data_IF_276355452044
#
_entry.id   IF_276355452044
#
_cell.length_a   1.000
_cell.length_b   1.000
_cell.length_c   1.000
_cell.angle_alpha   90.00
_cell.angle_beta   90.00
_cell.angle_gamma   90.00
#
_symmetry.space_group_name_H-M   'P 1'
#
loop_
_entity.id
_entity.type
_entity.pdbx_description
1 polymer ?
#
# COMPACT_ATOMS: atom_id res chain seq x y z
N UNK A 1 -6.92 -1.30 1.57
CA UNK A 1 -8.67 -2.66 1.57
C UNK A 1 -8.79 -2.18 -0.17
N UNK A 2 -9.04 -0.96 -0.18
CA UNK A 2 -9.16 -0.61 -2.03
C UNK A 2 -8.15 -1.35 -2.85
N UNK A 3 -7.28 -0.89 -2.46
CA UNK A 3 -5.86 -1.36 -3.62
C UNK A 3 -6.05 -3.04 -3.27
N UNK A 4 -6.15 -4.15 -2.00
CA UNK A 4 -6.42 -5.09 -2.74
C UNK A 4 -7.50 -5.28 -3.43
N UNK A 5 -8.19 -4.81 -3.46
CA UNK A 5 -9.66 -5.12 -4.09
C UNK A 5 -9.45 -5.02 -5.79
N UNK A 6 -8.85 -3.27 -5.87
CA UNK A 6 -8.30 -3.35 -7.17
C UNK A 6 -7.49 -4.31 -7.90
N UNK A 7 -6.45 -4.83 -7.25
CA UNK A 7 -5.73 -5.86 -7.32
C UNK A 7 -6.24 -6.83 -7.96
N UNK A 8 -7.12 -7.45 -7.11
CA UNK A 8 -7.81 -8.69 -7.70
C UNK A 8 -8.52 -8.73 -8.59
N UNK A 9 -9.31 -7.37 -8.97
CA UNK A 9 -10.41 -7.51 -10.26
C UNK A 9 -9.15 -6.80 -11.41
N UNK A 10 -7.95 -6.96 -11.46
CA UNK A 10 -7.59 -6.66 -12.63
C UNK A 10 -6.60 -7.97 -12.96
N UNK A 11 -5.79 -8.48 -11.74
CA UNK A 11 -5.54 -9.85 -11.80
C UNK A 11 -6.06 -10.69 -12.31
N UNK A 12 -7.69 -10.42 -11.91
CA UNK A 12 -8.65 -12.20 -12.23
C UNK A 12 -8.70 -12.56 -13.43
N UNK A 13 -8.45 -11.69 -14.77
CA UNK A 13 -8.27 -12.02 -16.03
C UNK A 13 -7.35 -13.00 -16.37
N UNK A 14 -6.20 -12.69 -15.39
CA UNK A 14 -4.50 -13.14 -15.93
C UNK A 14 -4.31 -14.59 -15.00
N UNK A 15 -5.36 -15.00 -13.75
CA UNK A 15 -4.92 -15.88 -13.36
C UNK A 15 -4.92 -17.54 -14.62
N UNK A 16 -5.45 -17.67 -14.94
CA UNK A 16 -5.13 -18.60 -15.57
C UNK A 16 -5.09 -18.10 -17.60
N UNK A 17 -4.37 -17.02 -17.38
CA UNK A 17 -3.82 -16.55 -18.71
C UNK A 17 -2.69 -15.53 -18.32
N UNK A 18 -1.92 -15.96 -17.48
CA UNK A 18 -0.92 -15.57 -17.19
C UNK A 18 -0.24 -14.32 -18.06
N UNK A 19 0.14 -13.54 -18.48
CA UNK A 19 0.96 -12.64 -18.76
C UNK A 19 2.01 -12.15 -17.97
N UNK A 20 3.50 -12.00 -19.19
CA UNK A 20 4.60 -11.59 -18.29
C UNK A 20 5.34 -10.26 -18.99
N UNK A 21 4.89 -9.29 -18.74
CA UNK A 21 5.04 -7.80 -19.42
C UNK A 21 3.97 -7.19 -18.25
N UNK A 22 4.75 -6.06 -17.99
CA UNK A 22 4.18 -4.85 -17.60
C UNK A 22 3.08 -3.69 -18.38
N UNK A 23 3.70 -4.18 -20.02
CA UNK A 23 3.01 -3.52 -21.32
C UNK A 23 1.48 -4.03 -21.10
N UNK A 24 0.25 -4.25 -20.31
CA UNK A 24 -1.09 -4.25 -20.47
C UNK A 24 -1.99 -3.24 -20.00
N UNK A 25 -3.35 -3.41 -20.73
CA UNK A 25 -4.54 -3.03 -20.16
C UNK A 25 -4.64 -3.35 -18.86
N UNK A 26 -5.12 -2.56 -17.61
CA UNK A 26 -5.19 -2.73 -16.29
C UNK A 26 -6.64 -3.19 -16.14
N UNK A 27 -7.84 -3.12 -16.94
CA UNK A 27 -9.19 -3.34 -16.97
C UNK A 27 -9.58 -3.87 -18.59
N UNK A 28 -10.12 -4.81 -18.59
CA UNK A 28 -10.62 -6.01 -19.78
C UNK A 28 -12.00 -5.85 -18.93
N UNK A 29 -13.12 -6.16 -20.41
CA UNK A 29 -14.41 -6.29 -19.84
C UNK A 29 -14.86 -7.56 -18.94
N UNK A 30 -13.88 -8.35 -18.93
CA UNK A 30 -14.29 -9.62 -18.47
C UNK A 30 -13.34 -9.29 -16.50
N UNK A 31 -13.06 -7.98 -16.73
CA UNK A 31 -12.01 -8.02 -15.15
C UNK A 31 -13.31 -8.02 -14.01
N UNK A 32 -13.35 -8.40 -13.01
CA UNK A 32 -14.06 -8.77 -12.22
C UNK A 32 -13.71 -9.26 -10.52
N UNK A 33 -14.28 -8.91 -9.48
CA UNK A 33 -13.81 -9.01 -8.46
C UNK A 33 -14.13 -10.79 -8.10
N UNK A 34 -13.13 -11.15 -7.01
CA UNK A 34 -12.94 -12.85 -7.16
C UNK A 34 -13.40 -13.09 -5.24
N UNK A 35 -13.45 -14.08 -5.31
CA UNK A 35 -13.15 -14.49 -3.26
C UNK A 35 -12.22 -13.66 -2.44
N UNK A 36 -11.28 -13.42 -2.94
CA UNK A 36 -10.23 -12.09 -2.92
C UNK A 36 -10.95 -10.96 -2.09
N UNK A 37 -11.62 -10.21 -3.11
CA UNK A 37 -12.28 -9.20 -2.58
C UNK A 37 -13.43 -9.23 -1.46
N UNK A 38 -14.45 -10.46 -1.90
CA UNK A 38 -15.58 -10.86 -1.52
C UNK A 38 -14.78 -11.05 0.37
N UNK A 39 -13.88 -11.90 0.85
CA UNK A 39 -13.98 -12.21 1.97
C UNK A 39 -13.08 -11.20 2.42
N UNK A 40 -12.22 -9.93 1.59
CA UNK A 40 -11.66 -8.71 2.01
C UNK A 40 -12.49 -7.82 2.66
N UNK A 41 -14.01 -8.00 1.94
CA UNK A 41 -15.03 -7.14 2.89
C UNK A 41 -15.78 -7.71 3.54
N UNK A 42 -15.64 -9.28 3.77
CA UNK A 42 -16.40 -9.65 4.96
C UNK A 42 -15.44 -9.43 6.04
N UNK A 43 -14.40 -9.44 5.87
CA UNK A 43 -13.08 -8.87 7.40
C UNK A 43 -13.36 -8.12 7.44
N UNK A 44 -13.66 -6.58 7.10
CA UNK A 44 -14.01 -5.29 6.89
C UNK A 44 -15.36 -4.84 7.52
N UNK A 45 -16.37 -5.94 7.23
CA UNK A 45 -17.61 -5.98 7.86
C UNK A 45 -17.65 -6.46 9.50
N UNK A 46 -17.01 -7.64 9.71
CA UNK A 46 -16.83 -8.14 10.91
C UNK A 46 -15.70 -7.14 11.65
N UNK A 47 -14.54 -6.44 11.46
CA UNK A 47 -14.14 -5.05 11.69
C UNK A 47 -15.14 -4.27 12.21
N UNK A 48 -15.81 -3.66 11.10
CA UNK A 48 -16.84 -2.78 11.81
C UNK A 48 -17.99 -3.08 12.84
N UNK A 49 -18.34 -4.22 13.41
CA UNK A 49 -19.02 -4.74 13.85
C UNK A 49 -18.17 -4.21 16.00
N UNK A 50 -17.15 -4.31 15.46
CA UNK A 50 -15.88 -3.77 16.80
C UNK A 50 -15.79 -4.72 17.68
N UNK A 51 -16.66 -5.78 17.32
CA UNK A 51 -16.75 -7.35 18.49
C UNK A 51 -15.98 -8.37 17.71
N UNK A 52 -14.82 -8.60 18.14
CA UNK A 52 -13.65 -8.99 17.23
C UNK A 52 -13.50 -10.54 17.69
N UNK A 53 -15.09 -11.41 17.96
CA UNK A 53 -14.70 -12.88 17.92
C UNK A 53 -14.80 -13.89 16.89
N UNK A 54 -13.95 -14.68 17.15
CA UNK A 54 -13.63 -16.05 16.20
C UNK A 54 -15.26 -16.17 15.72
N UNK A 55 -15.98 -16.60 16.27
CA UNK A 55 -17.56 -17.14 16.00
C UNK A 55 -18.07 -16.20 15.11
N UNK A 56 -18.27 -15.06 15.34
CA UNK A 56 -18.55 -13.83 14.30
C UNK A 56 -18.11 -13.89 13.02
N UNK A 57 -16.43 -13.80 13.04
CA UNK A 57 -16.02 -14.01 11.78
C UNK A 57 -16.24 -15.08 11.07
N UNK A 58 -16.56 -16.47 11.62
CA UNK A 58 -16.56 -17.20 11.15
C UNK A 58 -18.11 -16.81 10.32
N UNK A 59 -19.53 -16.69 11.23
CA UNK A 59 -20.18 -16.69 10.40
C UNK A 59 -20.36 -15.30 9.56
N UNK A 60 -19.83 -14.24 9.38
CA UNK A 60 -19.76 -13.40 8.79
C UNK A 60 -18.85 -13.90 7.30
N UNK A 61 -18.22 -14.72 7.23
CA UNK A 61 -17.46 -15.19 6.43
C UNK A 61 -18.08 -16.02 5.59
N UNK A 62 -18.65 -17.47 6.30
CA UNK A 62 -19.75 -18.71 5.62
C UNK A 62 -21.19 -17.72 4.83
N UNK A 63 -21.03 -15.96 5.91
CA UNK A 63 -22.88 -15.63 5.29
C UNK A 63 -22.06 -14.82 3.87
N UNK A 64 -21.08 -14.28 3.81
CA UNK A 64 -20.84 -13.55 2.38
C UNK A 64 -20.02 -15.17 1.10
N UNK A 65 -19.95 -16.16 1.86
CA UNK A 65 -19.71 -17.16 0.53
C UNK A 65 -21.66 -17.77 0.11
N UNK A 66 -22.00 -17.80 1.07
CA UNK A 66 -23.40 -17.94 0.46
C UNK A 66 -24.20 -16.62 -0.18
N UNK A 67 -23.97 -15.92 0.04
CA UNK A 67 -24.52 -14.41 -0.67
C UNK A 67 -23.70 -14.52 -1.99
N UNK A 68 -22.42 -14.76 -2.29
CA UNK A 68 -21.94 -14.87 -3.67
C UNK A 68 -21.10 -16.47 -3.65
N UNK A 69 -21.65 -17.42 -4.22
CA UNK A 69 -21.10 -18.78 -4.08
C UNK A 69 -20.75 -18.94 -5.21
N UNK A 70 -20.50 -18.20 -6.79
CA UNK A 70 -20.06 -18.25 -7.91
C UNK A 70 -19.23 -17.32 -8.09
N UNK A 71 -17.82 -16.91 -7.50
CA UNK A 71 -17.23 -16.42 -8.04
C UNK A 71 -16.26 -16.48 -9.00
N UNK A 72 -15.79 -15.34 -10.24
CA UNK A 72 -14.14 -16.25 -11.02
C UNK A 72 -13.64 -16.44 -10.26
N UNK A 73 -13.03 -17.44 -10.38
CA UNK A 73 -11.67 -18.19 -10.16
C UNK A 73 -12.15 -18.97 -9.25
N UNK A 74 -13.16 -18.73 -8.37
CA UNK A 74 -13.97 -19.79 -7.46
C UNK A 74 -13.02 -19.65 -6.19
N UNK A 75 -13.73 -19.92 -4.97
CA UNK A 75 -13.38 -20.51 -3.33
C UNK A 75 -12.16 -21.49 -3.87
N UNK A 76 -11.35 -21.72 -3.22
CA UNK A 76 -10.03 -22.87 -2.90
C UNK A 76 -11.25 -24.22 -2.28
N UNK A 77 -10.86 -25.22 -3.05
CA UNK A 77 -12.17 -26.43 -2.69
C UNK A 77 -12.05 -27.02 -0.70
N UNK A 78 -10.90 -26.46 -0.29
CA UNK A 78 -11.26 -27.09 1.12
C UNK A 78 -11.61 -26.13 2.24
N UNK A 79 -11.45 -24.46 1.80
CA UNK A 79 -12.46 -23.38 2.24
C UNK A 79 -13.75 -24.01 1.99
N UNK A 80 -14.43 -24.10 1.11
CA UNK A 80 -15.47 -24.53 0.29
C UNK A 80 -16.42 -25.47 1.34
N UNK A 81 -15.47 -26.39 1.63
CA UNK A 81 -15.92 -27.49 2.24
C UNK A 81 -16.08 -27.01 3.96
N UNK A 82 -15.07 -26.13 3.74
CA UNK A 82 -15.47 -25.54 5.35
C UNK A 82 -16.46 -24.68 5.68
N UNK A 83 -17.23 -23.71 4.65
CA UNK A 83 -17.94 -23.17 4.92
C UNK A 83 -19.11 -24.15 5.39
N UNK A 84 -19.37 -25.07 4.27
CA UNK A 84 -20.28 -25.92 4.00
C UNK A 84 -20.11 -27.12 5.34
N UNK A 85 -19.55 -27.02 5.68
CA UNK A 85 -19.58 -27.74 7.27
C UNK A 85 -19.87 -27.13 8.47
N UNK A 86 -20.33 -27.96 9.20
CA UNK A 86 -21.23 -27.32 10.80
C UNK A 86 -20.41 -27.38 12.02
N UNK A 87 -18.80 -28.16 11.69
CA UNK A 87 -18.05 -28.06 13.15
C UNK A 87 -16.85 -26.74 12.58
N UNK A 88 -17.17 -26.29 11.70
CA UNK A 88 -16.28 -24.96 12.06
C UNK A 88 -14.76 -25.23 11.85
N UNK A 89 -14.12 -26.24 12.48
CA UNK A 89 -13.12 -26.85 12.34
C UNK A 89 -11.96 -26.36 11.11
N UNK A 90 -10.72 -25.20 11.48
CA UNK A 90 -9.90 -24.98 10.42
C UNK A 90 -9.39 -26.46 10.08
N UNK A 91 -8.89 -26.30 8.67
CA UNK A 91 -8.24 -27.60 8.15
C UNK A 91 -6.54 -27.84 7.84
N UNK A 92 -6.17 -27.20 8.41
CA UNK A 92 -4.31 -27.00 8.41
C UNK A 92 -4.23 -26.62 7.21
N UNK A 93 -4.94 -25.55 6.56
CA UNK A 93 -4.11 -25.05 5.67
C UNK A 93 -2.59 -24.01 5.54
N UNK A 94 -1.78 -23.67 4.52
CA UNK A 94 -0.49 -23.14 4.90
C UNK A 94 -0.83 -22.24 3.11
N UNK A 95 -2.20 -22.22 2.76
CA UNK A 95 -2.62 -21.24 1.39
C UNK A 95 -2.64 -19.94 1.49
N UNK A 96 -2.57 -19.31 0.53
CA UNK A 96 -2.35 -17.69 0.56
C UNK A 96 -3.80 -16.98 0.82
N UNK A 97 -4.60 -17.81 0.87
CA UNK A 97 -6.21 -17.21 1.36
C UNK A 97 -6.12 -16.91 2.50
N UNK A 98 -5.84 -16.77 3.51
CA UNK A 98 -5.43 -16.46 4.73
C UNK A 98 -4.78 -14.79 4.18
N UNK A 99 -3.74 -14.47 3.76
CA UNK A 99 -3.01 -13.16 3.30
C UNK A 99 -3.85 -12.48 2.34
N UNK A 100 -4.88 -12.91 1.06
CA UNK A 100 -5.50 -12.61 0.22
C UNK A 100 -6.76 -11.02 0.94
N UNK A 101 -6.96 -11.81 2.42
CA UNK A 101 -8.06 -11.13 2.91
C UNK A 101 -8.27 -9.79 3.83
N UNK A 102 -6.76 -10.27 3.90
CA UNK A 102 -5.97 -9.59 5.71
C UNK A 102 -6.46 -8.13 5.36
N UNK A 103 -6.25 -7.17 3.95
CA UNK A 103 -5.55 -5.98 3.99
C UNK A 103 -6.80 -5.35 4.97
N UNK A 104 -7.54 -5.38 5.25
CA UNK A 104 -8.32 -4.10 6.28
C UNK A 104 -8.06 -4.16 7.60
N UNK A 105 -7.54 -5.90 8.02
CA UNK A 105 -6.66 -5.25 9.31
C UNK A 105 -5.68 -4.67 9.81
N UNK A 106 -4.94 -4.78 8.54
CA UNK A 106 -3.54 -3.70 8.45
C UNK A 106 -3.96 -2.27 8.71
N UNK A 107 -5.23 -1.54 8.25
CA UNK A 107 -5.94 -0.57 8.54
C UNK A 107 -6.09 -0.33 9.91
N UNK A 108 -6.53 -1.31 10.54
CA UNK A 108 -7.59 -1.13 11.87
C UNK A 108 -7.27 -1.16 13.19
N UNK A 109 -5.97 -1.17 13.32
CA UNK A 109 -5.70 -0.70 14.54
C UNK A 109 -4.52 0.08 14.65
N UNK A 110 -4.19 0.76 16.24
CA UNK A 110 -2.46 1.58 16.45
C UNK A 110 -1.58 0.91 16.43
N UNK A 111 -1.47 -0.09 16.72
CA UNK A 111 0.23 -0.77 16.98
C UNK A 111 0.04 -1.79 16.07
N UNK A 112 1.29 -2.22 15.77
CA UNK A 112 1.98 -3.49 15.03
C UNK A 112 1.35 -4.93 15.40
N UNK A 113 1.96 -4.88 17.48
CA UNK A 113 1.51 -5.58 17.74
C UNK A 113 -0.36 -6.51 17.70
N UNK A 114 -0.92 -5.59 17.36
CA UNK A 114 -2.85 -5.85 17.57
C UNK A 114 -3.06 -5.98 16.41
N UNK A 115 -2.32 -5.60 15.19
CA UNK A 115 -2.34 -5.68 13.86
C UNK A 115 -2.02 -7.23 13.31
N UNK A 116 -0.89 -7.37 14.16
CA UNK A 116 -0.15 -9.19 13.93
C UNK A 116 -1.15 -10.54 14.74
N UNK A 117 -1.67 -9.48 15.31
CA UNK A 117 -2.71 -10.96 16.69
C UNK A 117 -4.06 -10.91 15.74
N UNK A 118 -4.69 -9.98 15.46
CA UNK A 118 -5.94 -10.23 14.80
C UNK A 118 -5.63 -10.44 13.64
N UNK A 119 -4.50 -10.45 12.64
CA UNK A 119 -4.16 -11.52 11.15
C UNK A 119 -4.29 -12.68 11.73
N UNK A 120 -3.42 -12.81 12.81
CA UNK A 120 -3.70 -14.72 13.17
C UNK A 120 -4.89 -14.95 13.36
N UNK A 121 -5.66 -14.12 13.98
CA UNK A 121 -7.02 -14.44 14.44
C UNK A 121 -7.81 -14.75 12.99
N UNK A 122 -7.76 -14.17 12.24
CA UNK A 122 -8.23 -14.47 10.53
C UNK A 122 -8.16 -15.22 10.16
N UNK A 123 -6.53 -15.63 10.11
CA UNK A 123 -6.12 -17.08 10.20
C UNK A 123 -6.28 -18.10 9.91
N UNK A 124 -6.58 -18.68 11.40
CA UNK A 124 -6.41 -19.53 12.31
C UNK A 124 -8.15 -20.27 12.13
N UNK A 125 -9.04 -19.47 11.64
CA UNK A 125 -10.01 -20.15 11.57
C UNK A 125 -10.44 -20.88 10.27
N UNK A 126 -9.22 -20.95 9.88
CA UNK A 126 -9.42 -21.90 8.37
C UNK A 126 -7.66 -22.32 7.96
N UNK A 127 -6.54 -21.60 8.06
CA UNK A 127 -5.46 -22.28 7.50
C UNK A 127 -4.22 -21.82 9.21
N UNK A 128 -4.90 -22.75 9.88
CA UNK A 128 -4.28 -22.70 11.30
C UNK A 128 -2.74 -23.30 11.03
N UNK A 129 -2.10 -23.90 9.88
CA UNK A 129 -0.94 -23.66 9.56
C UNK A 129 -0.19 -22.56 10.08
N UNK A 130 1.31 -22.77 10.04
CA UNK A 130 2.47 -21.68 11.17
C UNK A 130 2.77 -21.00 9.79
N UNK A 131 2.49 -21.54 8.39
CA UNK A 131 2.76 -21.00 7.12
C UNK A 131 1.43 -20.07 6.77
N UNK A 132 0.39 -20.27 6.73
CA UNK A 132 -1.14 -19.75 6.43
C UNK A 132 -1.11 -18.39 7.46
N UNK A 133 -0.59 -18.42 8.70
CA UNK A 133 -1.06 -17.66 9.67
C UNK A 133 0.32 -16.38 10.07
N UNK A 134 1.77 -16.93 9.40
CA UNK A 134 2.84 -15.92 9.07
C UNK A 134 2.09 -14.98 7.90
N UNK A 135 1.56 -15.68 6.82
CA UNK A 135 1.43 -14.97 5.60
C UNK A 135 0.20 -13.73 5.84
N UNK A 136 -0.46 -14.27 6.37
CA UNK A 136 -1.31 -13.19 7.00
C UNK A 136 -1.03 -11.96 7.89
N UNK A 137 -0.43 -12.48 8.61
CA UNK A 137 0.62 -11.71 9.66
C UNK A 137 1.28 -10.53 8.73
N UNK A 138 2.41 -11.06 8.07
CA UNK A 138 3.53 -10.47 6.96
C UNK A 138 2.49 -9.57 5.86
N UNK A 139 1.63 -9.69 5.43
CA UNK A 139 0.90 -8.56 4.33
C UNK A 139 0.26 -7.79 5.43
N UNK A 140 -0.48 -7.71 6.79
CA UNK A 140 -1.11 -7.03 7.54
C UNK A 140 -0.08 -6.09 8.65
N UNK A 141 1.03 -6.38 8.50
CA UNK A 141 2.33 -5.73 9.14
C UNK A 141 2.95 -4.85 7.91
N UNK A 142 2.78 -5.54 7.03
CA UNK A 142 3.34 -4.84 5.74
C UNK A 142 2.37 -3.54 5.37
N UNK A 143 1.51 -3.33 5.47
CA UNK A 143 0.76 -2.45 5.10
C UNK A 143 -0.05 -1.52 6.36
N UNK A 144 0.22 -2.15 7.46
CA UNK A 144 0.45 -1.45 9.14
C UNK A 144 1.81 -0.62 8.99
N UNK A 145 3.10 -0.88 8.25
CA UNK A 145 4.35 -0.36 8.31
C UNK A 145 3.67 0.77 7.19
N UNK A 146 3.12 0.39 6.02
CA UNK A 146 3.42 1.34 5.23
C UNK A 146 2.55 2.35 5.23
N UNK A 147 1.30 2.87 6.11
CA UNK A 147 0.23 3.92 6.40
C UNK A 147 1.12 4.12 7.87
N UNK A 148 1.98 3.92 8.45
CA UNK A 148 2.68 4.19 9.53
C UNK A 148 4.27 5.02 9.17
N UNK A 149 4.25 5.35 7.79
CA UNK A 149 5.39 5.83 7.70
C UNK A 149 6.67 5.14 7.72
N UNK A 150 6.68 3.75 7.30
CA UNK A 150 7.79 3.09 7.44
C UNK A 150 8.53 3.00 5.99
N UNK A 151 9.46 2.84 5.94
CA UNK A 151 10.39 3.10 4.70
C UNK A 151 9.99 2.08 4.10
N UNK A 152 10.07 1.57 2.72
CA UNK A 152 10.11 0.18 2.17
C UNK A 152 11.44 -0.69 2.53
N UNK A 153 12.53 -0.08 3.02
CA UNK A 153 13.89 -0.83 3.56
C UNK A 153 13.49 -1.21 4.70
N UNK A 154 12.29 -0.40 5.77
CA UNK A 154 12.19 -0.98 7.10
C UNK A 154 11.29 -1.74 6.81
N UNK A 155 10.34 -2.07 5.95
CA UNK A 155 9.32 -2.51 5.53
C UNK A 155 10.19 -4.45 5.27
N UNK A 156 10.57 -4.35 4.21
CA UNK A 156 11.79 -5.07 4.19
C UNK A 156 12.30 -6.06 5.13
N UNK A 157 13.70 -5.06 5.75
CA UNK A 157 13.98 -5.92 6.99
C UNK A 157 13.12 -6.27 8.08
N UNK A 158 11.61 -5.77 8.36
CA UNK A 158 11.31 -6.12 9.42
C UNK A 158 10.84 -7.66 8.75
N UNK A 159 10.01 -7.79 7.49
CA UNK A 159 9.76 -8.78 7.04
C UNK A 159 10.15 -10.22 7.34
N UNK A 160 11.64 -9.79 6.57
CA UNK A 160 12.53 -10.39 6.45
C UNK A 160 13.25 -11.00 7.99
N UNK A 161 13.56 -10.34 8.65
CA UNK A 161 13.62 -10.68 9.82
C UNK A 161 12.96 -11.72 11.06
N UNK A 162 11.54 -11.20 10.70
CA UNK A 162 10.64 -11.70 11.66
C UNK A 162 9.90 -13.02 11.03
N UNK A 163 9.66 -12.94 9.81
CA UNK A 163 8.96 -14.13 8.73
C UNK A 163 10.08 -14.69 8.22
N UNK A 164 11.50 -14.41 8.20
CA UNK A 164 12.66 -14.87 7.15
C UNK A 164 11.86 -15.08 5.55
N UNK A 165 10.92 -14.33 4.97
CA UNK A 165 10.75 -14.35 3.55
C UNK A 165 12.02 -13.66 2.90
N UNK A 166 12.74 -14.22 1.97
CA UNK A 166 13.13 -13.92 0.91
C UNK A 166 12.69 -12.89 0.14
N UNK A 167 13.03 -11.55 0.62
CA UNK A 167 12.62 -10.47 -0.26
C UNK A 167 13.93 -9.63 -0.78
N UNK A 168 15.27 -10.12 -1.11
CA UNK A 168 16.30 -9.81 -1.73
C UNK A 168 16.51 -9.55 -3.34
N UNK A 169 15.38 -10.42 -3.23
CA UNK A 169 14.89 -10.59 -5.37
C UNK A 169 14.25 -9.70 -5.60
N UNK A 170 14.38 -9.35 -7.16
CA UNK A 170 13.81 -8.66 -7.86
C UNK A 170 12.49 -9.06 -8.78
N UNK A 171 11.75 -8.37 -9.34
CA UNK A 171 10.55 -9.29 -10.28
C UNK A 171 11.17 -9.11 -11.10
N UNK A 172 12.31 -9.24 -12.28
CA UNK A 172 12.94 -8.97 -13.39
C UNK A 172 13.95 -10.20 -13.01
N UNK A 173 14.44 -10.80 -11.68
CA UNK A 173 14.56 -12.27 -11.49
C UNK A 173 13.76 -13.30 -11.71
N UNK A 174 12.72 -12.71 -10.86
CA UNK A 174 11.59 -13.52 -10.24
C UNK A 174 10.78 -14.18 -11.37
N UNK A 175 10.21 -13.28 -12.50
CA UNK A 175 9.24 -12.94 -13.88
C UNK A 175 9.25 -14.36 -14.79
N UNK A 176 10.87 -14.76 -15.28
CA UNK A 176 11.14 -15.56 -16.08
C UNK A 176 10.60 -17.04 -15.27
N UNK A 177 10.78 -17.17 -14.20
CA UNK A 177 10.73 -18.56 -13.70
C UNK A 177 9.40 -18.83 -12.84
N UNK A 178 8.84 -17.98 -12.59
CA UNK A 178 7.25 -18.19 -11.00
C UNK A 178 6.14 -18.57 -12.16
N UNK A 179 5.37 -19.44 -11.15
CA UNK A 179 4.69 -20.15 -12.05
C UNK A 179 3.25 -20.16 -10.87
N UNK A 180 2.15 -20.58 -11.13
CA UNK A 180 0.91 -20.58 -10.10
C UNK A 180 1.30 -21.37 -8.47
N UNK A 181 0.74 -20.65 -7.82
CA UNK A 181 1.45 -21.30 -6.51
C UNK A 181 0.53 -20.62 -5.24
N UNK A 182 -0.52 -21.24 -5.03
CA UNK A 182 -1.54 -21.02 -4.06
C UNK A 182 -0.78 -21.21 -2.01
N UNK A 183 0.77 -21.02 -2.06
CA UNK A 183 0.82 -21.54 -0.97
C UNK A 183 1.21 -19.88 -0.13
N UNK A 184 1.05 -19.15 1.00
CA UNK A 184 1.54 -18.24 1.58
C UNK A 184 3.05 -18.03 0.99
N UNK A 185 3.93 -19.28 1.31
CA UNK A 185 5.40 -19.25 1.16
C UNK A 185 5.98 -18.45 -0.16
N UNK A 186 4.86 -19.22 -1.14
CA UNK A 186 5.24 -18.51 -2.99
C UNK A 186 4.95 -17.11 -3.16
N UNK A 187 3.66 -16.28 -2.73
CA UNK A 187 2.65 -15.73 -3.10
C UNK A 187 3.26 -14.10 -2.45
N UNK A 188 3.34 -14.15 -0.91
CA UNK A 188 3.75 -13.25 -0.04
C UNK A 188 4.47 -12.41 -0.02
N UNK A 189 5.95 -13.33 -0.39
CA UNK A 189 7.22 -12.90 -0.31
C UNK A 189 7.05 -12.09 -2.47
N UNK A 190 6.58 -12.63 -2.76
CA UNK A 190 6.40 -12.32 -3.95
C UNK A 190 5.77 -10.99 -4.51
N UNK A 191 4.58 -11.20 -3.81
CA UNK A 191 3.71 -10.00 -3.63
C UNK A 191 4.40 -8.28 -2.96
N UNK A 192 5.13 -8.53 -1.66
CA UNK A 192 5.56 -7.79 -1.53
C UNK A 192 6.93 -7.02 -1.89
N UNK A 193 7.57 -7.97 -3.18
CA UNK A 193 8.57 -7.55 -3.84
C UNK A 193 7.87 -7.03 -4.99
N UNK A 194 6.73 -7.19 -5.49
CA UNK A 194 6.66 -6.27 -6.35
C UNK A 194 6.10 -4.94 -5.59
N UNK A 195 5.84 -5.09 -4.43
CA UNK A 195 5.86 -3.27 -4.07
C UNK A 195 6.76 -2.65 -3.82
N UNK A 196 7.81 -3.35 -3.26
CA UNK A 196 9.30 -3.45 -3.10
C UNK A 196 9.83 -2.54 -4.50
N UNK A 197 9.74 -3.19 -5.81
CA UNK A 197 10.09 -2.85 -6.77
C UNK A 197 9.59 -2.05 -7.52
N UNK A 198 8.54 -1.76 -6.96
CA UNK A 198 7.57 -0.51 -8.04
C UNK A 198 7.75 0.93 -7.61
N UNK A 199 7.49 1.87 -7.97
CA UNK A 199 7.64 3.33 -7.74
C UNK A 199 6.40 3.96 -7.71
N UNK A 200 5.26 3.18 -7.99
CA UNK A 200 3.90 4.12 -7.45
C UNK A 200 2.91 2.86 -7.74
N UNK A 201 1.14 3.47 -7.08
CA UNK A 201 0.10 2.45 -7.25
C UNK A 201 -0.32 1.62 -8.34
N UNK A 202 -0.17 2.10 -9.72
CA UNK A 202 0.09 1.50 -10.56
C UNK A 202 1.00 0.55 -10.74
N UNK A 203 2.40 0.67 -10.88
CA UNK A 203 3.20 -0.03 -11.12
C UNK A 203 3.35 -1.38 -10.46
N UNK A 204 2.94 -1.11 -9.11
CA UNK A 204 2.77 -2.03 -7.92
C UNK A 204 1.95 -3.17 -8.51
N UNK A 205 0.92 -2.68 -9.01
CA UNK A 205 -0.24 -3.68 -9.74
C UNK A 205 0.43 -4.24 -10.91
N UNK A 206 1.00 -3.72 -12.05
CA UNK A 206 2.22 -4.12 -13.17
C UNK A 206 2.75 -5.28 -12.42
N UNK A 207 3.43 -4.75 -11.65
CA UNK A 207 4.64 -5.49 -11.59
C UNK A 207 4.07 -6.98 -10.65
N UNK A 208 3.39 -7.01 -9.93
CA UNK A 208 2.56 -8.37 -9.71
C UNK A 208 1.80 -8.79 -10.85
N UNK A 209 0.96 -8.23 -11.12
CA UNK A 209 0.46 -9.07 -12.68
C UNK A 209 1.50 -9.78 -13.72
N UNK A 210 2.36 -8.58 -13.84
CA UNK A 210 3.28 -9.26 -14.44
C UNK A 210 4.56 -10.54 -14.34
N UNK A 211 4.43 -11.03 -12.95
CA UNK A 211 5.10 -12.37 -12.51
C UNK A 211 4.08 -13.51 -12.97
N UNK A 212 3.01 -12.89 -12.76
CA UNK A 212 1.60 -14.17 -13.19
C UNK A 212 1.53 -15.30 -12.19
N UNK A 213 1.38 -16.60 -12.18
CA UNK A 213 0.86 -16.96 -11.36
C UNK A 213 -0.68 -16.85 -11.24
N UNK A 214 -1.09 -17.24 -9.28
CA UNK A 214 -1.93 -16.62 -9.07
C UNK A 214 -2.09 -15.61 -8.63
N UNK A 215 -2.58 -14.71 -10.04
CA UNK A 215 -2.34 -13.18 -10.30
C UNK A 215 -3.47 -12.53 -9.48
N UNK A 216 -4.41 -12.71 -9.46
CA UNK A 216 -5.66 -12.09 -8.43
C UNK A 216 -5.27 -12.41 -7.17
N UNK A 217 -4.57 -13.27 -6.19
CA UNK A 217 -4.54 -13.36 -5.13
C UNK A 217 -2.82 -12.09 -5.06
N UNK A 218 -2.06 -12.66 -5.59
CA UNK A 218 -0.78 -11.76 -5.73
C UNK A 218 -0.68 -9.88 -6.40
N UNK A 219 -1.70 -9.84 -6.84
CA UNK A 219 -1.91 -8.44 -6.93
C UNK A 219 -2.94 -8.07 -5.90
N UNK A 220 -3.63 -8.61 -5.94
CA UNK A 220 -4.68 -8.48 -4.12
C UNK A 220 -3.79 -8.16 -2.81
N UNK A 221 -2.57 -9.10 -2.83
CA UNK A 221 -1.74 -8.45 -1.74
C UNK A 221 -0.92 -7.37 -1.62
N UNK A 222 -0.48 -7.47 -3.33
CA UNK A 222 0.36 -6.07 -3.33
C UNK A 222 -0.22 -4.54 -3.51
N UNK A 223 -1.35 -4.61 -3.85
CA UNK A 223 -2.44 -3.73 -4.10
C UNK A 223 -3.01 -3.13 -2.70
N UNK A 224 -2.98 -4.17 -1.46
CA UNK A 224 -3.30 -3.77 -0.29
C UNK A 224 -2.02 -3.01 0.38
N UNK A 225 -0.91 -3.43 0.31
CA UNK A 225 0.42 -3.00 0.54
C UNK A 225 0.36 -1.36 -0.14
N UNK A 226 0.71 -1.34 -1.25
CA UNK A 226 0.88 0.05 -2.09
C UNK A 226 -0.23 0.77 -1.88
N UNK A 227 -1.60 1.01 -1.88
CA UNK A 227 -2.32 1.84 -1.77
C UNK A 227 -2.03 2.33 -0.43
N UNK A 228 -1.53 1.65 0.70
CA UNK A 228 -0.84 2.28 2.17
C UNK A 228 0.19 3.17 2.26
N UNK A 229 0.76 2.49 1.49
CA UNK A 229 2.52 3.70 1.13
C UNK A 229 2.00 4.84 -0.19
N UNK A 230 1.50 4.34 -1.09
CA UNK A 230 1.52 5.33 -2.63
C UNK A 230 -0.26 6.42 -1.92
N UNK A 231 -1.30 5.68 -1.80
CA UNK A 231 -2.17 6.16 -1.88
C UNK A 231 -3.00 5.27 -3.10
N UNK A 232 -4.06 5.65 -3.17
CA UNK A 232 -4.30 5.05 -5.03
C UNK A 232 -5.47 6.09 -5.92
N UNK A 233 -5.40 7.21 -5.56
CA UNK A 233 -6.53 7.76 -5.78
C UNK A 233 -6.29 8.01 -7.93
N UNK A 234 -4.92 8.36 -8.10
CA UNK A 234 -4.88 9.03 -9.30
C UNK A 234 -3.35 8.05 -9.94
N UNK A 235 -3.64 7.74 -11.36
CA UNK A 235 -2.76 7.00 -12.23
C UNK A 235 -1.69 8.13 -12.56
N UNK A 236 -0.45 7.86 -12.56
CA UNK A 236 0.35 8.82 -13.30
C UNK A 236 1.26 8.77 -14.61
N UNK A 237 0.81 10.12 -15.36
CA UNK A 237 0.71 9.81 -16.73
C UNK A 237 1.73 9.16 -17.27
N UNK A 238 3.02 8.78 -16.97
CA UNK A 238 3.93 8.70 -17.62
C UNK A 238 5.19 7.47 -17.39
N UNK A 239 4.71 6.47 -16.43
CA UNK A 239 5.48 5.72 -16.00
C UNK A 239 4.82 4.22 -16.74
N UNK A 240 4.06 4.06 -17.05
CA UNK A 240 3.38 3.14 -17.75
C UNK A 240 2.78 3.65 -19.32
N UNK A 241 2.98 2.42 -20.36
CA UNK A 241 2.13 2.95 -21.51
C UNK A 241 0.29 2.77 -21.56
N UNK A 242 0.52 3.20 -20.23
CA UNK A 242 -1.04 3.45 -19.77
C UNK A 242 -2.08 4.56 -20.97
N UNK A 243 -3.05 3.55 -21.87
CA UNK A 243 -3.90 4.09 -22.52
C UNK A 243 -4.66 5.13 -21.57
N UNK A 244 -4.73 5.13 -20.38
CA UNK A 244 -5.57 6.02 -19.82
C UNK A 244 -5.04 7.20 -19.52
N UNK A 245 -5.28 8.58 -19.61
CA UNK A 245 -4.67 9.78 -19.47
C UNK A 245 -4.97 10.37 -18.46
N UNK A 246 -6.05 9.76 -17.45
CA UNK A 246 -6.33 9.78 -16.06
C UNK A 246 -7.00 8.80 -15.43
N UNK A 247 -6.92 7.87 -14.71
CA UNK A 247 -7.72 6.80 -14.06
C UNK A 247 -7.54 7.70 -12.83
N UNK A 248 -9.14 7.39 -12.15
CA UNK A 248 -9.25 7.60 -10.75
C UNK A 248 -9.72 6.02 -9.97
N UNK A 249 -8.40 5.72 -9.46
CA UNK A 249 -8.75 3.89 -9.33
C UNK A 249 -9.61 3.61 -8.05
N UNK A 250 -10.07 4.25 -7.71
CA UNK A 250 -11.06 4.05 -6.34
C UNK A 250 -12.53 4.27 -6.90
N UNK A 251 -12.99 5.40 -7.87
CA UNK A 251 -14.09 5.07 -8.91
C UNK A 251 -13.99 3.82 -9.54
N UNK A 252 -13.16 3.73 -10.06
CA UNK A 252 -12.90 2.19 -10.84
C UNK A 252 -13.68 0.94 -10.18
N UNK A 253 -12.13 0.92 -9.14
CA UNK A 253 -12.69 -0.45 -8.10
C UNK A 253 -14.24 -0.14 -7.99
N UNK A 254 -14.21 1.03 -7.27
CA UNK A 254 -15.72 0.79 -6.67
C UNK A 254 -16.91 0.28 -7.53
N UNK A 255 -17.17 0.97 -9.22
CA UNK A 255 -17.78 0.76 -9.85
C UNK A 255 -18.18 -1.07 -10.21
N UNK A 256 -16.76 -1.22 -10.16
CA UNK A 256 -17.16 -2.95 -10.52
C UNK A 256 -17.81 -4.07 -8.93
N UNK A 257 -17.75 -3.10 -8.07
CA UNK A 257 -18.71 -3.92 -6.55
C UNK A 257 -20.42 -3.53 -7.08
N UNK A 258 -20.86 -4.48 -6.12
CA UNK A 258 -22.59 -4.28 -6.38
C UNK A 258 -22.54 -3.71 -5.11
N UNK A 259 -23.77 -2.92 -5.22
CA UNK A 259 -24.02 -1.86 -4.24
C UNK A 259 -23.76 -2.17 -2.28
N UNK A 260 -24.24 -3.56 -2.14
CA UNK A 260 -23.79 -3.93 -0.87
C UNK A 260 -22.62 -3.99 -0.60
N UNK A 261 -21.66 -4.73 -1.52
CA UNK A 261 -20.35 -4.65 -0.95
C UNK A 261 -19.56 -2.95 -1.33
N UNK A 262 -20.25 -2.26 -2.10
CA UNK A 262 -19.98 -0.93 -2.06
C UNK A 262 -19.85 -0.44 -1.08
N UNK A 263 -21.01 -0.74 0.01
CA UNK A 263 -21.42 0.29 1.31
C UNK A 263 -20.82 0.18 2.41
N UNK A 264 -20.31 -1.77 2.01
CA UNK A 264 -19.32 -1.63 3.65
C UNK A 264 -17.98 -1.59 3.39
N UNK A 265 -17.11 -1.42 2.16
CA UNK A 265 -16.28 -0.70 1.88
C UNK A 265 -16.25 0.68 2.39
N UNK A 266 -17.36 1.46 2.01
CA UNK A 266 -17.77 2.95 2.07
C UNK A 266 -17.60 2.89 3.62
N UNK A 267 -18.08 2.25 4.28
CA UNK A 267 -18.43 2.01 5.80
C UNK A 267 -16.91 1.98 6.98
N UNK A 268 -16.58 1.53 6.21
CA UNK A 268 -15.09 1.06 6.43
C UNK A 268 -14.17 2.53 6.39
N UNK A 269 -13.95 2.56 5.36
CA UNK A 269 -13.08 4.01 5.24
C UNK A 269 -13.22 5.35 5.95
N UNK A 270 -14.74 5.66 6.33
CA UNK A 270 -15.97 6.31 6.71
C UNK A 270 -14.78 6.30 8.52
N UNK A 271 -15.63 5.19 8.72
CA UNK A 271 -15.12 4.40 9.84
C UNK A 271 -13.52 3.89 10.75
N UNK A 272 -13.04 3.84 10.26
CA UNK A 272 -11.55 3.17 10.72
C UNK A 272 -10.68 3.56 9.53
N UNK A 273 -10.36 3.36 8.28
CA UNK A 273 -9.47 3.80 7.18
C UNK A 273 -8.77 4.64 7.31
N UNK A 274 -9.92 6.18 7.38
CA UNK A 274 -9.49 7.57 7.30
C UNK A 274 -9.06 7.90 8.41
N UNK A 275 -9.34 7.40 9.61
CA UNK A 275 -8.78 7.98 11.20
C UNK A 275 -7.33 7.35 11.02
N UNK A 276 -6.97 5.97 10.20
CA UNK A 276 -5.70 5.41 10.74
C UNK A 276 -5.01 5.92 9.67
N UNK A 277 -4.75 6.63 8.61
CA UNK A 277 -4.09 7.36 7.54
C UNK A 277 -3.48 8.11 8.23
N UNK A 278 -2.22 7.79 8.53
CA UNK A 278 -1.06 8.42 9.06
C UNK A 278 0.37 9.03 7.65
N UNK A 279 0.31 8.52 6.64
CA UNK A 279 1.00 9.46 5.55
C UNK A 279 0.11 9.48 4.45
N UNK A 280 0.67 10.54 3.71
CA UNK A 280 0.22 11.12 2.43
C UNK A 280 0.85 10.12 1.53
N UNK A 281 0.43 9.96 0.41
CA UNK A 281 0.75 9.12 -0.72
C UNK A 281 1.00 9.40 -1.48
N UNK A 282 1.96 9.78 -2.72
CA UNK A 282 2.11 9.58 -4.33
C UNK A 282 1.33 9.95 -4.76
N UNK A 283 0.30 9.36 -5.00
CA UNK A 283 -0.75 8.82 -5.73
C UNK A 283 -1.94 9.75 -5.82
N UNK A 284 -1.84 10.26 -4.28
CA UNK A 284 -3.04 10.98 -3.88
C UNK A 284 -2.46 12.43 -4.27
N UNK A 285 -1.10 12.78 -4.17
CA UNK A 285 -0.68 14.17 -4.79
C UNK A 285 -0.71 15.01 -5.59
N UNK A 286 -1.20 13.39 -6.84
CA UNK A 286 -1.60 14.09 -8.10
C UNK A 286 -0.70 15.19 -8.62
N UNK A 287 0.57 14.53 -8.58
CA UNK A 287 1.86 15.28 -9.16
C UNK A 287 1.90 15.00 -10.59
N UNK A 288 2.55 15.73 -11.61
CA UNK A 288 2.60 15.59 -13.28
C UNK A 288 4.39 15.25 -12.81
N UNK A 289 4.49 14.16 -13.53
CA UNK A 289 5.86 13.72 -13.85
C UNK A 289 6.05 14.18 -15.18
N UNK A 290 7.77 14.01 -15.46
CA UNK A 290 8.74 13.54 -16.24
C UNK A 290 8.81 14.93 -17.58
N UNK A 291 8.34 15.86 -17.01
CA UNK A 291 8.96 17.37 -17.90
C UNK A 291 9.59 18.33 -16.94
N UNK A 292 10.12 17.40 -15.56
CA UNK A 292 11.02 18.34 -14.71
C UNK A 292 12.56 17.87 -15.03
N UNK A 293 12.95 19.21 -15.29
CA UNK A 293 14.57 19.20 -15.73
C UNK A 293 14.69 19.83 -14.15
N UNK A 294 15.65 18.40 -13.11
CA UNK A 294 16.13 18.54 -12.34
C UNK A 294 17.40 19.57 -11.99
N UNK A 295 17.67 20.52 -11.45
CA UNK A 295 18.60 21.43 -11.40
C UNK A 295 19.30 21.60 -10.00
N UNK A 296 20.59 20.81 -9.65
CA UNK A 296 20.95 20.72 -8.64
C UNK A 296 20.39 21.75 -8.03
N UNK A 297 20.78 21.79 -6.90
CA UNK A 297 21.07 23.06 -5.63
C UNK A 297 21.87 22.58 -4.55
N UNK A 298 22.70 24.00 -3.95
CA UNK A 298 23.51 23.98 -3.13
C UNK A 298 23.07 23.16 -1.88
N UNK A 299 23.88 22.13 -1.17
CA UNK A 299 23.44 21.28 -0.08
C UNK A 299 23.40 22.60 0.67
N UNK A 300 22.07 23.09 1.86
CA UNK A 300 22.13 23.32 2.81
C UNK A 300 22.53 22.52 3.87
N UNK A 301 23.24 23.30 5.43
CA UNK A 301 23.46 22.10 6.69
C UNK A 301 22.30 21.43 7.79
N UNK A 302 21.18 21.53 6.55
CA UNK A 302 19.98 20.85 7.43
C UNK A 302 19.94 19.58 7.73
N UNK A 303 19.95 19.80 9.24
CA UNK A 303 20.00 18.23 10.03
C UNK A 303 18.69 18.19 10.81
N UNK A 304 18.03 16.90 10.59
CA UNK A 304 17.00 16.25 11.38
C UNK A 304 17.72 15.54 12.36
N UNK A 305 17.03 15.42 14.17
CA UNK A 305 17.08 14.39 14.27
C UNK A 305 15.82 12.66 14.58
N UNK A 306 15.65 11.87 14.85
CA UNK A 306 15.41 11.10 14.41
C UNK A 306 13.34 11.34 14.56
N UNK A 307 13.49 11.79 15.66
CA UNK A 307 11.52 13.08 16.00
C UNK A 307 11.36 13.71 15.16
N UNK A 308 12.10 14.26 14.28
CA UNK A 308 11.98 15.55 13.30
C UNK A 308 11.83 14.49 12.03
N UNK A 309 12.64 13.81 11.54
CA UNK A 309 12.59 12.69 10.43
C UNK A 309 11.36 12.16 10.09
N UNK A 310 11.25 11.71 11.69
CA UNK A 310 9.64 10.70 11.41
C UNK A 310 8.50 11.84 11.17
N UNK A 311 8.76 12.91 12.07
CA UNK A 311 7.19 13.54 11.48
C UNK A 311 7.48 14.40 10.13
N UNK A 312 8.53 14.07 9.70
CA UNK A 312 8.42 14.87 8.15
C UNK A 312 8.15 13.49 7.44
N UNK A 313 8.45 12.51 7.81
CA UNK A 313 7.84 11.03 6.80
C UNK A 313 6.24 11.04 7.01
N UNK A 314 5.99 11.79 7.70
CA UNK A 314 4.26 11.46 7.85
C UNK A 314 3.46 12.17 6.03
N UNK A 315 4.13 13.42 5.69
CA UNK A 315 4.17 13.79 4.14
C UNK A 315 2.47 14.34 4.82
N UNK A 316 2.24 15.12 3.69
CA UNK A 316 1.06 16.07 3.85
C UNK A 316 0.29 16.40 2.67
N UNK A 317 -1.19 16.84 2.20
CA UNK A 317 -1.24 17.44 1.57
C UNK A 317 -1.33 18.91 1.28
N UNK A 318 -0.98 19.55 -0.02
CA UNK A 318 -1.15 21.48 0.17
C UNK A 318 -2.25 21.59 1.08
N UNK A 319 -2.55 22.50 1.83
CA UNK A 319 -4.11 22.82 2.28
C UNK A 319 -3.84 24.42 2.33
N UNK A 320 -5.09 25.04 3.07
CA UNK A 320 -5.18 26.50 3.26
C UNK A 320 -4.33 26.72 4.41
N UNK A 321 -3.23 26.47 5.28
CA UNK A 321 -2.55 26.73 6.03
C UNK A 321 -0.85 26.26 5.69
N UNK A 322 -1.16 25.33 4.35
CA UNK A 322 -0.13 24.42 4.24
C UNK A 322 0.17 24.49 2.87
N UNK A 323 1.08 25.25 2.44
CA UNK A 323 1.20 26.30 1.24
C UNK A 323 1.82 24.95 -0.08
N UNK A 324 2.40 23.94 0.42
CA UNK A 324 2.65 22.99 -0.38
C UNK A 324 2.59 21.49 0.53
N UNK A 325 2.49 20.61 -0.27
CA UNK A 325 2.41 19.32 -0.12
C UNK A 325 3.79 18.16 -0.24
N UNK A 326 4.15 17.79 0.82
CA UNK A 326 5.22 16.70 1.01
C UNK A 326 4.78 14.90 0.80
N UNK A 327 5.49 14.28 -0.13
CA UNK A 327 5.02 13.21 0.04
C UNK A 327 7.02 12.60 0.16
N UNK A 328 6.93 10.98 0.18
CA UNK A 328 7.96 10.43 0.66
C UNK A 328 8.54 9.13 -0.60
N UNK A 329 9.17 9.03 -1.44
CA UNK A 329 9.15 7.95 -2.67
C UNK A 329 11.10 7.68 -2.97
N UNK A 330 11.22 6.51 -2.38
CA UNK A 330 12.08 5.60 -2.99
C UNK A 330 14.35 6.72 -2.27
N UNK A 331 13.43 7.22 -1.19
CA UNK A 331 14.45 7.66 -0.19
C UNK A 331 14.65 9.28 -0.58
N UNK A 332 13.21 9.67 -1.37
CA UNK A 332 13.52 11.34 -1.67
C UNK A 332 12.16 11.59 -1.19
N UNK A 333 12.13 12.95 -0.57
CA UNK A 333 10.94 14.19 -0.52
C UNK A 333 10.72 14.55 -1.73
N UNK A 334 9.18 15.02 -1.83
CA UNK A 334 8.92 15.67 -2.99
C UNK A 334 8.01 16.55 -2.59
N UNK A 335 8.44 18.16 -2.81
CA UNK A 335 7.71 19.15 -2.91
C UNK A 335 6.57 19.46 -4.06
N UNK A 336 5.43 19.45 -3.47
CA UNK A 336 5.05 19.94 -4.24
C UNK A 336 3.52 20.92 -4.37
N UNK A 337 2.73 21.59 -5.61
CA UNK A 337 2.03 22.73 -5.34
C UNK A 337 1.07 22.47 -6.69
N UNK A 338 -0.06 22.62 -6.61
CA UNK A 338 -1.22 22.62 -7.55
C UNK A 338 -0.52 21.60 -8.67
N UNK A 339 -0.44 20.44 -8.15
CA UNK A 339 0.52 19.07 -8.82
C UNK A 339 1.55 19.29 -9.70
N UNK A 340 2.33 20.34 -9.68
CA UNK A 340 3.84 20.52 -10.10
C UNK A 340 4.79 20.43 -8.82
N UNK A 341 5.50 19.69 -9.35
CA UNK A 341 6.98 19.16 -8.27
C UNK A 341 8.07 20.70 -8.30
N UNK A 342 7.92 20.77 -7.58
CA UNK A 342 8.98 22.21 -6.63
C UNK A 342 10.57 21.49 -6.72
N UNK A 343 10.80 21.08 -5.60
CA UNK A 343 11.87 20.31 -5.19
C UNK A 343 12.16 18.58 -4.59
N UNK A 344 13.30 18.73 -5.04
CA UNK A 344 13.27 16.85 -4.43
C UNK A 344 14.29 17.24 -3.41
N UNK A 345 14.57 16.38 -2.35
CA UNK A 345 15.63 16.26 -1.46
C UNK A 345 15.87 14.58 -0.71
N UNK A 346 17.31 14.50 -0.24
CA UNK A 346 17.82 13.25 0.38
C UNK A 346 17.80 13.33 1.57
N UNK A 347 17.30 12.76 2.75
CA UNK A 347 17.90 12.93 4.20
C UNK A 347 18.60 11.65 4.56
N UNK A 348 20.15 11.16 4.96
CA UNK A 348 20.35 9.87 5.34
C UNK A 348 21.07 10.35 6.65
N UNK A 349 21.04 9.48 7.35
CA UNK A 349 21.26 8.86 8.70
C UNK A 349 23.08 8.59 8.58
N UNK A 350 23.70 9.91 9.37
CA UNK A 350 24.96 9.53 9.39
C UNK A 350 25.48 9.04 10.90
N UNK A 351 26.74 8.60 10.89
CA UNK A 351 27.58 8.57 12.27
C UNK A 351 26.69 9.38 13.56
N UNK A 352 26.51 10.41 13.74
CA UNK A 352 26.38 11.59 14.23
C UNK A 352 24.83 11.43 15.04
N UNK A 353 24.44 10.27 14.47
CA UNK A 353 23.29 9.89 14.97
C UNK A 353 22.06 11.00 14.10
N UNK A 354 22.50 11.77 13.43
CA UNK A 354 21.48 12.79 12.96
C UNK A 354 21.56 12.39 11.21
N UNK A 355 20.35 12.68 10.44
CA UNK A 355 19.59 12.86 9.55
C UNK A 355 20.49 14.05 8.73
N UNK A 356 21.15 13.67 8.01
CA UNK A 356 21.90 15.24 6.90
C UNK A 356 21.19 15.26 5.48
N UNK A 357 20.87 16.37 5.08
CA UNK A 357 20.57 16.41 3.64
C UNK A 357 21.60 16.33 3.00
N UNK A 358 21.70 15.29 2.05
CA UNK A 358 23.06 14.51 0.96
C UNK A 358 22.66 15.09 -0.21
N UNK A 359 21.06 15.07 -0.71
CA UNK A 359 21.45 15.82 -2.39
C UNK A 359 19.62 16.53 -2.35
N UNK A 360 19.97 17.69 -2.90
CA UNK A 360 18.93 18.84 -3.18
C UNK A 360 18.79 18.83 -5.09
N UNK A 361 17.72 19.12 -5.48
CA UNK A 361 17.04 19.52 -6.49
C UNK A 361 16.46 20.47 -6.64
N UNK A 362 16.19 21.23 -7.24
CA UNK A 362 14.77 22.00 -7.78
C UNK A 362 14.15 22.47 -9.36
N UNK A 363 13.11 22.21 -9.51
CA UNK A 363 12.35 22.42 -10.96
C UNK A 363 12.73 24.34 -11.63
N UNK A 364 12.72 24.33 -12.88
CA UNK A 364 11.98 25.34 -12.98
C UNK A 364 10.89 26.15 -12.08
N UNK A 365 10.20 25.68 -11.57
CA UNK A 365 8.70 26.35 -10.44
C UNK A 365 9.11 26.52 -9.61
N UNK A 366 10.37 25.80 -8.98
CA UNK A 366 10.40 25.42 -7.61
C UNK A 366 11.45 26.89 -7.16
N UNK A 367 11.73 27.97 -7.87
CA UNK A 367 12.37 29.17 -7.80
C UNK A 367 12.09 30.02 -6.08
N UNK A 368 11.89 29.28 -5.43
CA UNK A 368 11.58 29.72 -3.85
C UNK A 368 12.42 30.08 -2.81
N UNK A 369 12.87 31.02 -2.58
CA UNK A 369 13.93 31.18 -1.47
C UNK A 369 14.60 29.87 -0.57
N UNK A 370 13.93 29.48 -0.03
CA UNK A 370 14.36 27.73 0.97
C UNK A 370 13.10 26.94 0.97
N UNK A 371 12.59 26.37 0.10
CA UNK A 371 11.55 25.66 -0.16
C UNK A 371 11.99 24.21 1.41
N UNK A 372 12.96 23.72 1.64
CA UNK A 372 13.01 22.78 2.48
C UNK A 372 12.37 23.50 4.26
N UNK A 373 13.24 24.61 4.04
CA UNK A 373 13.02 25.18 5.57
C UNK A 373 11.57 25.27 5.62
N UNK A 374 10.81 26.19 4.22
CA UNK A 374 9.61 26.14 4.45
C UNK A 374 8.15 25.03 4.43
N UNK A 375 8.87 23.78 4.48
CA UNK A 375 8.19 22.74 4.37
C UNK A 375 8.54 22.00 5.67
N UNK A 376 9.62 22.37 6.24
CA UNK A 376 9.98 21.98 7.44
C UNK A 376 9.68 23.31 8.37
N UNK A 377 8.53 23.84 8.33
CA UNK A 377 8.38 24.91 9.19
C UNK A 377 7.11 24.65 9.28
N UNK A 378 6.16 24.01 8.56
CA UNK A 378 4.51 23.44 8.20
C UNK A 378 4.49 22.14 8.91
N UNK A 379 5.92 21.36 9.36
CA UNK A 379 5.66 19.76 10.01
C UNK A 379 6.01 20.13 11.60
N UNK A 380 5.39 21.00 12.36
CA UNK A 380 5.06 21.07 13.82
C UNK A 380 6.08 20.79 14.42
N UNK A 381 7.95 20.93 14.51
CA UNK A 381 8.36 20.49 14.66
C UNK A 381 9.10 20.77 16.18
N UNK A 382 9.58 20.19 16.87
CA UNK A 382 10.16 20.37 18.04
C UNK A 382 11.92 20.60 18.10
N UNK A 383 12.33 21.50 18.86
CA UNK A 383 13.81 21.85 19.40
C UNK A 383 14.82 20.68 19.34
N UNK A 384 15.86 19.84 18.53
CA UNK A 384 17.23 21.23 18.47
C UNK A 384 17.20 22.09 17.45
N UNK A 385 15.93 21.93 16.37
CA UNK A 385 16.05 22.73 15.25
C UNK A 385 15.44 24.50 16.14
N UNK A 386 17.05 25.33 15.91
CA UNK A 386 17.15 26.70 16.35
C UNK A 386 17.14 27.06 15.00
N UNK A 387 15.73 27.94 14.94
CA UNK A 387 15.96 28.69 13.35
C UNK A 387 16.64 30.13 13.73
N UNK A 388 17.39 30.28 12.59
CA UNK A 388 18.41 31.60 12.62
C UNK A 388 17.65 32.98 11.78
N UNK A 389 16.32 32.70 11.13
CA UNK A 389 15.70 33.53 11.14
C UNK A 389 15.53 33.87 9.08
N UNK A 390 14.71 34.26 8.67
CA UNK A 390 14.54 35.35 7.88
C UNK A 390 13.61 36.02 8.21
N UNK A 391 14.24 37.45 8.49
CA UNK A 391 13.34 37.88 8.94
C UNK A 391 11.51 38.72 8.35
N UNK A 392 11.03 38.53 8.50
CA UNK A 392 9.24 38.89 7.67
C UNK A 392 9.55 40.17 7.27
N UNK A 393 9.82 40.45 6.36
CA UNK A 393 9.93 41.86 5.37
C UNK A 393 10.98 41.99 4.33
N UNK A 394 11.76 41.08 4.34
CA UNK A 394 12.76 41.17 2.90
C UNK A 394 11.73 40.83 1.62
N UNK A 395 11.75 41.48 0.97
CA UNK A 395 10.71 41.55 -0.91
C UNK A 395 12.19 41.05 -1.14
N UNK A 396 12.50 39.95 -1.94
CA UNK A 396 13.53 39.97 -3.19
C UNK A 396 12.81 40.87 -4.70
N UNK A 397 13.72 41.87 -4.71
CA UNK A 397 13.38 42.25 -5.93
C UNK A 397 13.36 41.47 -7.08
#
# INVERSE_FOLDING_TARGET
MLGAIFGDIVGSIYEFNNIKTTQFELFDKRSTFTDDSILSIAVADWLLEGNLNKDRLIATLKHYVKEFPNPTGGYGSRFQQWVFNNENEPYNSWGNGSAMRVAAVGWAFNTLEETENVAKLTAEITHNHMEGIKGAQATAAAIFMARTCSTKQEIKEYIENKFGYNLSRTCDEIRPTYYFNESCAGTVPEAIIAFLDSFDFETAIRLAVSLGGDTDTLACITGGIAEAFYGMRFSLPKTTNSVYKSINFVDETMRLLPENLKKIVSDFYQTIGSKNKVFWGKNDSATIWGEEQWIETKLDDKKLDEESYRSFLKSYPPDWDMRFGVYYENGWHYVYRSNYLLKKFKFQKQNDGLYHLIESYTTKHGNYADLIEEVLWQGYFKPPYSYKGFKRGEQIY
#
